data_IF_555216618983
#
_entry.id   IF_555216618983
#
_cell.length_a   1.000
_cell.length_b   1.000
_cell.length_c   1.000
_cell.angle_alpha   90.00
_cell.angle_beta   90.00
_cell.angle_gamma   90.00
#
_symmetry.space_group_name_H-M   'P 1'
#
loop_
_entity.id
_entity.type
_entity.pdbx_description
1 polymer ?
#
# COMPACT_ATOMS: atom_id res chain seq x y z
N UNK A 1 11.01 7.57 14.73
CA UNK A 1 9.57 5.97 14.72
C UNK A 1 9.08 5.71 13.45
N UNK A 2 8.87 4.62 12.90
CA UNK A 2 8.49 4.54 11.70
C UNK A 2 6.61 4.79 12.15
N UNK A 3 6.14 5.40 10.63
CA UNK A 3 4.58 5.35 10.68
C UNK A 3 4.25 4.47 9.53
N UNK A 4 2.68 4.56 9.41
CA UNK A 4 1.84 3.85 8.90
C UNK A 4 1.13 4.66 8.29
N UNK A 5 0.90 4.73 6.92
CA UNK A 5 -0.07 5.63 6.34
C UNK A 5 -1.37 5.43 4.98
N UNK A 6 -2.30 5.31 5.21
CA UNK A 6 -2.97 4.56 4.39
C UNK A 6 -3.29 5.65 3.85
N UNK A 7 -3.80 5.62 2.26
CA UNK A 7 -4.21 6.69 1.02
C UNK A 7 -5.53 5.84 0.23
N UNK A 8 -6.51 6.41 0.74
CA UNK A 8 -7.69 5.62 0.31
C UNK A 8 -8.26 6.03 -1.36
N UNK A 9 -7.35 7.03 -1.88
CA UNK A 9 -7.70 7.83 -3.04
C UNK A 9 -7.12 6.66 -3.88
N UNK A 10 -5.94 5.96 -3.58
CA UNK A 10 -5.05 5.34 -4.81
C UNK A 10 -4.83 3.81 -4.04
N UNK A 11 -5.18 4.00 -3.29
CA UNK A 11 -5.89 2.24 -1.93
C UNK A 11 -4.09 1.74 -1.86
N UNK A 12 -3.81 2.28 -1.06
CA UNK A 12 -1.97 2.45 -1.14
C UNK A 12 -1.29 2.45 0.43
N UNK A 13 -0.80 1.77 0.97
CA UNK A 13 -0.49 1.73 2.38
C UNK A 13 1.17 2.49 2.10
N UNK A 14 1.37 3.43 2.85
CA UNK A 14 3.08 3.86 3.14
C UNK A 14 3.67 3.33 4.15
N UNK A 15 4.68 3.04 4.44
CA UNK A 15 5.31 2.87 5.72
C UNK A 15 6.67 3.92 5.54
N UNK A 16 6.30 4.55 6.39
CA UNK A 16 7.74 5.58 6.62
C UNK A 16 8.89 5.10 7.56
N UNK A 17 10.24 5.00 7.53
CA UNK A 17 11.17 4.39 8.37
C UNK A 17 11.34 6.15 9.08
N UNK A 18 12.04 6.84 8.18
CA UNK A 18 12.76 7.96 8.78
C UNK A 18 11.93 9.26 7.75
N UNK A 19 12.30 10.68 8.47
CA UNK A 19 12.16 11.65 8.00
C UNK A 19 12.98 12.25 7.20
N UNK A 20 12.45 12.75 5.51
CA UNK A 20 13.09 13.04 4.71
C UNK A 20 12.80 13.49 2.99
N UNK A 21 13.16 14.41 2.21
CA UNK A 21 12.93 14.51 0.99
C UNK A 21 13.24 13.42 -0.04
N UNK A 22 12.06 13.20 -0.37
CA UNK A 22 12.34 11.97 -1.59
C UNK A 22 13.06 12.39 -2.56
N UNK A 23 14.16 11.62 -3.17
CA UNK A 23 14.95 12.19 -4.41
C UNK A 23 14.64 11.38 -5.43
N UNK A 24 13.91 9.94 -5.03
CA UNK A 24 13.31 9.19 -6.39
C UNK A 24 12.62 8.22 -5.73
N UNK A 25 11.90 7.47 -6.70
CA UNK A 25 11.19 6.21 -5.86
C UNK A 25 11.00 4.87 -6.96
N UNK A 26 11.29 4.24 -6.67
CA UNK A 26 12.12 2.94 -7.88
C UNK A 26 11.20 1.34 -6.88
N UNK A 27 10.58 0.98 -8.61
CA UNK A 27 9.69 -0.03 -8.28
C UNK A 27 10.41 -1.32 -8.03
N UNK A 28 10.22 -1.78 -6.72
CA UNK A 28 11.14 -3.11 -6.29
C UNK A 28 10.27 -4.23 -6.59
N UNK A 29 8.83 -4.47 -6.69
CA UNK A 29 8.15 -5.27 -7.28
C UNK A 29 6.97 -4.85 -7.75
N UNK A 30 5.81 -5.20 -8.28
CA UNK A 30 4.53 -5.20 -9.17
C UNK A 30 3.59 -3.89 -8.62
N UNK A 31 3.85 -4.39 -6.98
CA UNK A 31 3.10 -4.09 -6.75
C UNK A 31 3.73 -2.58 -5.12
N UNK A 32 5.55 -2.98 -5.25
CA UNK A 32 5.92 -2.11 -4.23
C UNK A 32 6.99 -1.37 -4.80
N UNK A 33 6.97 -0.06 -4.44
CA UNK A 33 7.89 1.00 -5.02
C UNK A 33 8.65 1.37 -3.66
N UNK A 34 9.63 1.84 -3.73
CA UNK A 34 10.77 1.84 -2.64
C UNK A 34 11.16 3.47 -2.94
N UNK A 35 11.04 4.13 -1.69
CA UNK A 35 11.52 6.17 -2.13
C UNK A 35 13.05 6.22 -0.99
N UNK A 36 13.80 6.68 -1.56
CA UNK A 36 15.04 6.98 -1.69
C UNK A 36 15.37 8.39 -1.94
N UNK A 37 16.44 8.90 -0.50
CA UNK A 37 17.10 10.14 -0.83
C UNK A 37 17.93 10.40 -1.88
N UNK A 38 18.50 11.56 -1.67
CA UNK A 38 19.79 11.50 -2.69
C UNK A 38 21.62 11.33 -2.52
N UNK A 39 21.04 10.44 -1.34
CA UNK A 39 22.52 9.62 -0.80
C UNK A 39 21.99 7.77 -1.26
N UNK A 40 20.74 7.69 -1.61
CA UNK A 40 20.30 6.33 -1.58
C UNK A 40 19.79 5.10 -0.56
N UNK A 41 19.60 6.26 0.66
CA UNK A 41 19.27 5.65 1.57
C UNK A 41 17.33 5.34 2.02
N UNK A 42 17.09 4.74 2.48
CA UNK A 42 15.41 4.51 2.33
C UNK A 42 14.81 5.39 2.93
N UNK A 43 13.51 6.05 2.48
CA UNK A 43 12.96 7.12 2.97
C UNK A 43 11.47 5.88 3.71
N UNK A 44 11.30 5.10 2.87
CA UNK A 44 9.53 4.28 3.05
C UNK A 44 9.26 3.54 1.61
N UNK A 45 8.39 2.94 2.04
CA UNK A 45 7.74 1.93 1.25
C UNK A 45 6.30 2.19 0.56
N UNK A 46 6.16 1.97 -0.33
CA UNK A 46 4.54 2.56 -1.38
C UNK A 46 4.48 1.15 -1.03
N UNK A 47 3.12 0.14 -0.85
CA UNK A 47 2.28 -0.75 -1.50
C UNK A 47 1.01 -0.33 -1.82
N UNK A 48 1.08 -0.82 -3.34
CA UNK A 48 -0.02 -0.75 -4.12
C UNK A 48 -1.30 -2.14 -3.39
N UNK A 49 -2.44 -1.72 -3.05
CA UNK A 49 -3.34 -2.83 -2.72
C UNK A 49 -3.92 -3.38 -4.03
N UNK A 50 -4.21 -4.45 -3.45
CA UNK A 50 -5.26 -4.86 -4.85
C UNK A 50 -6.87 -4.59 -4.48
N UNK A 51 -7.27 -3.80 -5.93
CA UNK A 51 -8.62 -3.55 -5.69
C UNK A 51 -9.31 -4.89 -6.31
N UNK A 52 -10.78 -4.71 -4.95
CA UNK A 52 -11.64 -5.98 -5.36
C UNK A 52 -12.47 -5.53 -6.20
N UNK A 53 -12.51 -6.42 -6.95
CA UNK A 53 -13.94 -6.41 -7.94
C UNK A 53 -14.85 -6.99 -7.10
N UNK A 54 -16.37 -6.85 -7.97
CA UNK A 54 -17.43 -7.22 -7.31
C UNK A 54 -17.02 -8.77 -7.13
N UNK A 55 -16.86 -9.02 -7.87
CA UNK A 55 -16.80 -10.77 -8.06
C UNK A 55 -16.04 -11.70 -6.85
N UNK A 56 -14.88 -10.83 -6.85
CA UNK A 56 -13.88 -10.96 -6.04
C UNK A 56 -14.65 -11.02 -4.46
N UNK A 57 -15.14 -9.89 -3.80
CA UNK A 57 -15.96 -9.28 -3.23
C UNK A 57 -16.99 -10.23 -2.80
N UNK A 58 -17.73 -10.29 -3.76
CA UNK A 58 -19.15 -11.91 -3.52
C UNK A 58 -18.45 -13.15 -3.10
N UNK A 59 -17.25 -13.77 -3.18
CA UNK A 59 -16.30 -14.67 -3.15
C UNK A 59 -16.05 -14.82 -2.18
N UNK A 60 -15.38 -13.74 -1.78
CA UNK A 60 -14.48 -13.67 -0.07
C UNK A 60 -16.12 -13.21 0.91
N UNK A 61 -17.13 -12.66 0.43
CA UNK A 61 -18.28 -12.75 1.94
C UNK A 61 -18.34 -14.04 1.27
N UNK A 62 -19.05 -14.97 0.67
CA UNK A 62 -19.63 -16.04 0.81
C UNK A 62 -18.23 -17.18 1.44
N UNK A 63 -17.10 -16.90 1.36
CA UNK A 63 -16.09 -17.79 1.88
C UNK A 63 -16.19 -17.42 3.32
N UNK A 64 -16.16 -16.25 3.70
CA UNK A 64 -16.02 -15.79 5.35
C UNK A 64 -17.40 -16.38 5.92
N UNK A 65 -18.37 -16.84 5.02
CA UNK A 65 -19.67 -16.23 6.01
C UNK A 65 -20.41 -14.88 6.55
N UNK A 66 -19.55 -14.34 5.97
CA UNK A 66 -19.84 -12.73 6.51
C UNK A 66 -21.68 -12.23 5.71
N UNK A 67 -22.62 -12.19 7.44
CA UNK A 67 -23.34 -12.02 6.49
C UNK A 67 -23.42 -10.77 6.49
N UNK A 68 -23.49 -9.82 4.61
CA UNK A 68 -23.65 -8.90 4.43
C UNK A 68 -25.19 -8.24 4.89
N UNK A 69 -25.92 -7.63 5.95
CA UNK A 69 -26.59 -6.97 6.01
C UNK A 69 -26.81 -5.98 5.02
N UNK A 70 -27.77 -5.61 4.46
CA UNK A 70 -28.12 -4.95 2.87
C UNK A 70 -28.98 -3.53 4.11
#
# INVERSE_FOLDING_TARGET
MASIEFDSEVNAMYIRFKEGKVDKSEPLADNIIVDVDDRGEVIGIEILLPKLDAKMTEFISKALKVRVEG
#
